data_IF_435414156952
#
_entry.id   IF_435414156952
#
_cell.length_a   1.000
_cell.length_b   1.000
_cell.length_c   1.000
_cell.angle_alpha   90.00
_cell.angle_beta   90.00
_cell.angle_gamma   90.00
#
_symmetry.space_group_name_H-M   'P 1'
#
loop_
_entity.id
_entity.type
_entity.pdbx_description
1 polymer ?
#
# COMPACT_ATOMS: atom_id res chain seq x y z
N UNK A 1 -12.37 4.67 -14.35
CA UNK A 1 -11.17 4.62 -14.09
C UNK A 1 -10.63 6.24 -14.67
N UNK A 2 -10.69 6.62 -15.67
CA UNK A 2 -10.19 8.10 -16.16
C UNK A 2 -10.31 9.13 -15.65
N UNK A 3 -11.27 9.20 -15.21
CA UNK A 3 -12.04 10.32 -14.08
C UNK A 3 -11.40 10.57 -12.55
N UNK A 4 -10.64 8.98 -11.99
CA UNK A 4 -10.36 9.13 -10.92
C UNK A 4 -8.92 9.23 -11.01
N UNK A 5 -8.18 8.82 -12.24
CA UNK A 5 -6.32 9.58 -12.52
C UNK A 5 -6.95 10.82 -12.72
N UNK A 6 -7.40 11.09 -13.06
CA UNK A 6 -7.55 13.03 -13.01
C UNK A 6 -8.01 13.66 -11.91
N UNK A 7 -8.81 13.15 -11.23
CA UNK A 7 -8.86 13.64 -9.92
C UNK A 7 -7.75 13.57 -8.97
N UNK A 8 -6.90 12.40 -8.80
CA UNK A 8 -5.54 12.45 -8.36
C UNK A 8 -4.36 13.20 -8.92
N UNK A 9 -4.12 13.40 -10.19
CA UNK A 9 -3.83 13.87 -10.67
C UNK A 9 -3.83 15.20 -10.35
N UNK A 10 -5.16 16.25 -10.51
CA UNK A 10 -5.61 17.68 -10.19
C UNK A 10 -5.02 17.85 -8.84
N UNK A 11 -5.21 17.26 -8.39
CA UNK A 11 -4.95 17.46 -6.24
C UNK A 11 -3.45 17.22 -6.38
N UNK A 12 -2.60 18.41 -5.81
CA UNK A 12 -1.41 18.49 -5.52
C UNK A 12 -1.34 17.31 -4.21
N UNK A 13 -1.89 17.51 -2.74
CA UNK A 13 -2.09 16.46 -2.26
C UNK A 13 -2.73 15.11 -2.26
N UNK A 14 -3.51 15.49 -3.07
CA UNK A 14 -4.11 13.70 -2.98
C UNK A 14 -2.46 12.85 -3.61
N UNK A 15 -2.36 13.45 -4.95
CA UNK A 15 -0.90 12.89 -5.45
C UNK A 15 0.05 12.51 -4.39
N UNK A 16 0.77 13.98 -3.41
CA UNK A 16 1.82 13.91 -2.95
C UNK A 16 1.14 12.64 -1.47
N UNK A 17 0.35 12.68 -1.07
CA UNK A 17 -0.06 11.76 -0.17
C UNK A 17 -0.27 10.31 -0.79
N UNK A 18 -0.31 10.36 -2.21
CA UNK A 18 -0.34 8.73 -3.09
C UNK A 18 1.06 8.02 -3.27
N UNK A 19 2.22 8.98 -3.06
CA UNK A 19 3.73 8.66 -3.38
C UNK A 19 4.04 8.80 -2.05
N UNK A 20 4.26 9.34 -1.01
CA UNK A 20 4.85 10.02 -0.22
C UNK A 20 5.82 9.03 0.55
N UNK A 21 4.68 7.23 0.47
CA UNK A 21 5.81 6.50 1.42
C UNK A 21 6.74 5.86 0.05
N UNK A 22 6.44 5.78 -1.12
CA UNK A 22 7.13 5.62 -2.02
C UNK A 22 8.33 6.51 -1.79
N UNK A 23 8.39 7.42 -2.12
CA UNK A 23 9.07 8.80 -1.80
C UNK A 23 10.40 8.73 -0.78
N UNK A 24 9.55 8.31 0.60
CA UNK A 24 10.47 7.76 1.28
C UNK A 24 10.90 6.58 1.41
N UNK A 25 10.47 5.57 1.09
CA UNK A 25 11.21 4.13 0.61
C UNK A 25 12.89 4.63 0.00
N UNK A 26 12.41 5.80 -1.17
CA UNK A 26 13.40 5.90 -2.04
C UNK A 26 14.66 6.55 -1.59
N UNK A 27 14.55 7.19 -1.05
CA UNK A 27 15.38 7.99 -0.04
C UNK A 27 15.47 7.63 1.36
N UNK A 28 15.51 6.56 1.53
CA UNK A 28 16.09 5.47 2.53
C UNK A 28 16.70 4.55 1.52
N UNK A 29 16.54 4.09 0.85
CA UNK A 29 17.32 3.20 0.17
C UNK A 29 18.44 3.80 -0.27
N UNK A 30 18.27 5.32 -0.64
CA UNK A 30 19.02 5.98 -1.61
C UNK A 30 20.22 6.05 -0.48
N UNK A 31 20.10 6.56 0.78
CA UNK A 31 20.94 6.66 1.80
C UNK A 31 21.90 5.78 1.92
N UNK A 32 21.26 4.37 1.78
CA UNK A 32 21.84 2.73 2.20
C UNK A 32 23.16 2.94 1.49
N UNK A 33 22.89 3.04 -0.17
CA UNK A 33 23.52 3.43 -1.41
C UNK A 33 25.48 3.81 -0.75
N UNK A 34 25.48 4.93 0.15
CA UNK A 34 26.27 5.70 0.51
C UNK A 34 26.69 4.87 1.19
N UNK A 35 26.71 4.11 2.36
CA UNK A 35 26.82 3.23 3.14
C UNK A 35 27.24 1.60 2.73
N UNK A 36 27.28 0.79 1.70
CA UNK A 36 27.15 -0.19 1.28
C UNK A 36 28.51 -0.51 0.15
N UNK A 37 27.92 0.65 -0.79
CA UNK A 37 29.05 1.16 -1.62
C UNK A 37 30.52 0.82 -1.30
N UNK A 38 31.29 1.31 0.21
CA UNK A 38 32.22 0.89 0.71
C UNK A 38 32.28 0.19 1.03
N UNK A 39 31.20 -1.13 1.43
CA UNK A 39 31.63 -1.93 2.34
C UNK A 39 31.27 -3.70 1.33
N UNK A 40 31.58 -3.86 0.29
CA UNK A 40 31.74 -4.98 0.17
C UNK A 40 31.12 -6.42 0.97
N UNK A 41 32.18 -6.58 2.39
CA UNK A 41 31.74 -7.48 3.13
C UNK A 41 30.00 -7.85 3.59
N UNK A 42 30.17 -6.63 3.87
CA UNK A 42 28.20 -6.49 3.59
C UNK A 42 27.89 -7.39 3.38
N UNK A 43 27.46 -7.18 2.18
CA UNK A 43 26.54 -7.69 0.82
C UNK A 43 26.88 -9.47 0.52
N UNK A 44 28.42 -9.67 1.14
CA UNK A 44 28.76 -10.85 1.19
C UNK A 44 28.03 -11.47 2.26
N UNK A 45 28.09 -10.69 3.53
CA UNK A 45 27.59 -11.81 4.83
C UNK A 45 26.17 -11.74 4.73
N UNK A 46 24.85 -11.07 4.34
CA UNK A 46 23.83 -10.74 4.16
C UNK A 46 23.20 -11.91 2.81
N UNK A 47 24.41 -12.24 2.27
CA UNK A 47 23.77 -12.83 1.62
C UNK A 47 22.62 -13.66 0.88
N UNK A 48 22.26 -15.05 2.47
CA UNK A 48 21.26 -15.42 2.47
C UNK A 48 20.56 -14.56 2.94
N UNK A 49 20.32 -13.92 3.66
CA UNK A 49 19.21 -12.66 4.48
C UNK A 49 18.61 -11.57 3.19
N UNK A 50 19.09 -11.82 1.89
CA UNK A 50 18.83 -10.87 1.09
C UNK A 50 17.57 -10.03 1.19
N UNK A 51 16.74 -11.34 0.53
CA UNK A 51 15.42 -11.44 0.66
C UNK A 51 14.79 -10.46 1.76
N UNK A 52 14.79 -10.62 2.78
CA UNK A 52 14.26 -9.78 3.96
C UNK A 52 14.44 -8.35 4.03
N UNK A 53 15.43 -8.08 3.11
CA UNK A 53 15.11 -6.26 3.08
C UNK A 53 13.54 -6.09 2.06
N UNK A 54 12.81 -6.43 1.54
CA UNK A 54 11.65 -7.17 0.98
C UNK A 54 10.90 -5.91 1.88
N UNK A 55 10.98 -6.31 3.09
CA UNK A 55 10.59 -5.39 4.25
C UNK A 55 10.98 -3.72 4.07
N UNK A 56 11.99 -2.98 3.81
CA UNK A 56 12.70 -1.97 3.71
C UNK A 56 11.18 -1.37 2.64
N UNK A 57 11.13 -1.49 1.47
CA UNK A 57 9.70 -1.10 0.68
C UNK A 57 8.43 -1.27 1.43
N UNK A 58 8.25 -2.23 1.93
CA UNK A 58 7.50 -2.50 2.75
C UNK A 58 6.93 -1.29 3.88
N UNK A 59 7.29 -1.35 4.64
CA UNK A 59 7.53 -0.52 6.09
C UNK A 59 6.74 1.19 5.31
N UNK A 60 7.30 1.47 4.20
CA UNK A 60 6.60 2.96 3.71
C UNK A 60 5.47 3.12 2.53
N UNK A 61 5.28 1.53 2.83
CA UNK A 61 3.94 1.65 1.88
C UNK A 61 2.66 1.73 2.54
N UNK A 62 2.69 1.14 3.94
CA UNK A 62 1.67 1.17 4.88
C UNK A 62 1.77 2.59 5.66
N UNK A 63 2.67 3.22 5.06
CA UNK A 63 2.41 5.19 5.78
C UNK A 63 1.34 5.76 5.22
N UNK A 64 1.40 5.67 3.59
CA UNK A 64 0.59 6.48 2.41
C UNK A 64 -0.33 5.68 1.41
N UNK A 65 -1.66 5.20 1.78
CA UNK A 65 -2.32 4.69 0.92
C UNK A 65 -3.67 5.29 0.58
N UNK A 66 -3.64 5.78 -0.50
CA UNK A 66 -4.29 6.66 -0.98
C UNK A 66 -5.73 5.76 -0.89
N UNK A 67 -5.68 5.05 -0.90
CA UNK A 67 -7.14 4.71 -0.87
C UNK A 67 -7.89 4.64 1.03
N UNK A 68 -7.18 5.29 1.23
CA UNK A 68 -7.49 5.40 2.93
C UNK A 68 -8.32 7.03 3.10
N UNK A 69 -8.57 7.73 2.12
CA UNK A 69 -8.91 8.95 2.00
C UNK A 69 -10.07 9.12 0.35
N UNK A 70 -9.50 8.13 -0.46
CA UNK A 70 -10.58 8.53 -1.56
C UNK A 70 -11.72 8.24 -2.18
N UNK A 71 -12.77 7.83 -1.11
CA UNK A 71 -14.43 8.65 -1.03
C UNK A 71 -14.29 9.73 0.20
N UNK A 72 -13.86 9.98 0.85
CA UNK A 72 -13.50 11.30 1.47
C UNK A 72 -12.83 12.33 0.81
N UNK A 73 -12.61 12.03 -0.32
CA UNK A 73 -12.05 13.50 -1.43
C UNK A 73 -13.08 13.45 -2.01
N UNK A 74 -14.15 12.81 -2.43
CA UNK A 74 -14.88 13.02 -3.04
C UNK A 74 -15.92 14.48 -2.38
N UNK A 75 -15.78 14.46 -0.98
CA UNK A 75 -16.58 15.07 -0.03
C UNK A 75 -18.24 15.63 -0.02
N UNK A 76 -18.49 16.91 -0.61
CA UNK A 76 -20.01 17.05 -0.70
C UNK A 76 -20.70 16.65 -1.93
N UNK A 77 -19.85 15.75 -2.78
CA UNK A 77 -20.07 15.75 -4.26
C UNK A 77 -20.21 14.15 -4.43
N UNK A 78 -20.75 13.37 -3.20
CA UNK A 78 -20.81 11.97 -3.01
C UNK A 78 -21.88 11.54 -3.35
N UNK A 79 -22.85 12.23 -3.69
CA UNK A 79 -23.74 11.94 -4.37
C UNK A 79 -23.86 11.67 -5.62
N UNK A 80 -22.77 12.47 -6.19
CA UNK A 80 -22.60 12.38 -7.17
C UNK A 80 -22.29 10.60 -8.03
N UNK A 81 -21.77 10.01 -7.19
CA UNK A 81 -21.69 8.31 -7.40
C UNK A 81 -22.36 7.75 -6.86
N UNK A 82 -23.42 7.90 -5.97
CA UNK A 82 -24.44 7.46 -6.18
C UNK A 82 -25.73 7.97 -7.18
N UNK A 83 -25.55 8.76 -7.80
CA UNK A 83 -26.40 9.02 -8.95
C UNK A 83 -26.02 9.04 -10.46
N UNK A 84 -24.77 8.09 -10.08
CA UNK A 84 -24.08 7.66 -11.67
C UNK A 84 -24.97 6.07 -12.12
N UNK A 85 -25.66 6.14 -13.53
CA UNK A 85 -25.66 4.69 -13.52
C UNK A 85 -24.97 3.61 -13.89
N UNK A 86 -23.90 3.32 -13.17
CA UNK A 86 -22.77 2.44 -12.75
C UNK A 86 -22.94 1.67 -11.46
N UNK A 87 -23.13 -0.04 -11.80
CA UNK A 87 -23.16 -0.98 -10.25
C UNK A 87 -21.54 0.07 -9.33
N UNK A 88 -22.31 0.20 -8.41
CA UNK A 88 -21.19 0.00 -6.73
C UNK A 88 -20.10 -0.41 -7.02
N UNK A 89 -20.03 -2.00 -7.05
CA UNK A 89 -18.88 -2.56 -7.74
C UNK A 89 -17.48 -2.31 -8.31
N UNK A 90 -17.73 -1.44 -9.30
CA UNK A 90 -16.90 -0.79 -10.38
C UNK A 90 -16.68 0.51 -9.88
N UNK A 91 -17.85 1.40 -8.93
CA UNK A 91 -16.75 2.58 -8.42
C UNK A 91 -15.84 1.85 -7.24
N UNK A 92 -16.56 0.93 -6.35
CA UNK A 92 -14.94 0.42 -5.49
C UNK A 92 -13.90 -0.01 -6.03
N UNK A 93 -13.81 -0.41 -7.37
CA UNK A 93 -12.60 -1.16 -7.85
C UNK A 93 -11.87 -0.13 -8.65
N UNK A 94 -12.88 0.51 -9.40
CA UNK A 94 -12.12 1.89 -10.06
C UNK A 94 -11.46 2.87 -8.75
N UNK A 95 -11.58 2.97 -7.93
CA UNK A 95 -11.18 3.70 -6.51
C UNK A 95 -9.59 2.61 -5.79
N UNK A 96 -9.97 1.29 -6.36
CA UNK A 96 -9.13 0.41 -5.35
C UNK A 96 -8.15 0.49 -6.23
N UNK A 97 -8.16 0.10 -8.24
CA UNK A 97 -7.22 0.28 -8.63
C UNK A 97 -6.44 1.56 -8.99
N UNK A 98 -6.86 2.43 -8.87
CA UNK A 98 -6.52 3.55 -9.32
C UNK A 98 -5.48 3.82 -8.16
N UNK A 99 -5.86 3.82 -6.63
CA UNK A 99 -5.21 4.07 -5.99
C UNK A 99 -3.90 2.83 -5.59
N UNK A 100 -4.10 1.94 -5.91
CA UNK A 100 -3.06 0.51 -5.88
C UNK A 100 -2.07 1.08 -6.96
N UNK A 101 -2.30 1.35 -8.18
CA UNK A 101 -1.75 1.85 -9.67
C UNK A 101 -0.78 2.86 -9.25
N UNK A 102 -1.37 4.00 -8.50
CA UNK A 102 -0.03 4.96 -8.38
C UNK A 102 0.75 4.78 -7.26
N UNK A 103 0.41 4.07 -6.01
CA UNK A 103 0.90 3.65 -5.05
C UNK A 103 2.36 2.88 -5.73
N UNK A 104 2.02 1.40 -6.62
CA UNK A 104 2.90 0.53 -7.07
C UNK A 104 3.72 1.57 -7.84
N UNK A 105 3.20 2.51 -8.42
CA UNK A 105 4.61 2.93 -9.88
C UNK A 105 5.80 3.38 -8.63
N UNK A 106 5.82 4.44 -7.29
CA UNK A 106 6.88 4.40 -6.54
C UNK A 106 7.46 3.40 -5.52
N UNK A 107 6.92 2.05 -5.26
CA UNK A 107 6.92 0.95 -4.82
C UNK A 107 8.10 0.69 -5.61
N UNK A 108 7.55 0.37 -7.25
CA UNK A 108 8.27 -0.40 -8.19
C UNK A 108 9.63 0.12 -8.12
N UNK A 109 9.70 1.54 -8.00
CA UNK A 109 10.96 2.13 -8.48
C UNK A 109 12.18 1.65 -6.65
N UNK A 110 11.32 1.49 -6.12
CA UNK A 110 11.96 1.27 -4.58
C UNK A 110 12.56 -0.69 -4.52
N UNK A 111 11.70 -0.97 -5.08
CA UNK A 111 12.23 -2.67 -5.07
C UNK A 111 13.63 -2.62 -6.07
N UNK A 112 13.76 -1.56 -7.62
CA UNK A 112 14.50 -1.84 -7.93
C UNK A 112 15.52 -1.11 -7.53
N UNK A 113 15.77 -0.40 -6.80
CA UNK A 113 16.68 0.22 -6.29
C UNK A 113 17.50 -0.65 -5.17
N UNK A 114 16.24 -1.31 -4.71
CA UNK A 114 16.82 -1.88 -3.52
C UNK A 114 17.68 -3.51 -4.14
N UNK A 115 17.12 -3.72 -5.41
CA UNK A 115 17.44 -5.37 -6.10
C UNK A 115 18.86 -4.74 -6.83
N UNK A 116 19.39 -4.05 -7.40
CA UNK A 116 20.61 -3.28 -7.60
C UNK A 116 21.22 -3.28 -6.86
N UNK A 117 21.09 -2.17 -5.24
CA UNK A 117 22.24 -2.10 -4.24
C UNK A 117 22.72 -3.45 -3.60
N UNK A 118 21.78 -4.43 -3.34
CA UNK A 118 22.13 -5.76 -2.72
C UNK A 118 22.56 -6.66 -3.73
N UNK A 119 22.69 -6.26 -5.43
CA UNK A 119 23.20 -7.40 -6.25
C UNK A 119 22.21 -8.37 -6.09
N UNK A 120 20.73 -8.35 -6.37
CA UNK A 120 19.68 -9.09 -6.06
C UNK A 120 20.10 -10.78 -6.94
N UNK A 121 19.98 -11.71 -6.45
CA UNK A 121 19.50 -12.91 -7.05
C UNK A 121 18.03 -13.12 -8.13
N UNK A 122 17.72 -13.91 -8.86
CA UNK A 122 16.67 -13.95 -9.69
C UNK A 122 15.31 -14.32 -8.41
N UNK A 123 15.69 -15.18 -7.27
CA UNK A 123 14.87 -15.06 -6.29
C UNK A 123 14.53 -14.15 -5.53
N UNK A 124 15.94 -13.10 -4.65
CA UNK A 124 15.39 -11.65 -4.41
C UNK A 124 14.29 -11.02 -5.02
N UNK A 125 14.37 -10.65 -6.11
CA UNK A 125 13.79 -10.02 -6.95
C UNK A 125 12.35 -10.56 -6.96
N UNK A 126 12.10 -11.81 -7.44
CA UNK A 126 10.98 -12.62 -6.49
C UNK A 126 10.07 -12.57 -5.47
N UNK A 127 11.03 -12.34 -4.71
CA UNK A 127 10.97 -12.03 -3.21
C UNK A 127 10.25 -10.88 -2.76
N UNK A 128 10.88 -9.98 -3.22
CA UNK A 128 10.81 -7.99 -3.24
C UNK A 128 9.49 -7.93 -4.06
N UNK A 129 9.64 -8.41 -5.15
CA UNK A 129 8.26 -8.49 -5.88
C UNK A 129 7.32 -8.12 -5.03
N UNK A 130 7.15 -10.03 -4.79
CA UNK A 130 5.61 -10.36 -4.36
C UNK A 130 5.22 -10.61 -2.87
N UNK A 131 6.42 -9.70 -2.48
CA UNK A 131 5.69 -9.18 -0.57
C UNK A 131 4.96 -8.12 -0.88
N UNK A 132 6.02 -7.16 -1.98
CA UNK A 132 5.41 -5.76 -1.92
C UNK A 132 4.19 -5.31 -2.74
N UNK A 133 4.45 -6.02 -3.73
CA UNK A 133 2.82 -6.20 -4.53
C UNK A 133 1.76 -6.66 -3.81
N UNK A 134 2.22 -7.44 -3.01
CA UNK A 134 0.77 -8.36 -2.13
C UNK A 134 0.37 -7.44 -1.12
N UNK A 135 1.30 -6.58 -0.83
CA UNK A 135 0.74 -5.65 1.06
C UNK A 135 0.47 -4.83 0.33
N UNK A 136 1.03 -3.87 -0.66
CA UNK A 136 0.60 -2.35 -1.18
C UNK A 136 -1.54 -3.35 -1.78
N UNK A 137 -1.42 -4.10 -1.87
CA UNK A 137 -2.79 -4.78 -2.52
C UNK A 137 -3.95 -4.82 -0.69
N UNK A 138 -3.28 -5.16 -0.19
CA UNK A 138 -3.59 -5.72 1.16
C UNK A 138 -3.66 -4.29 1.83
N UNK A 139 -2.73 -3.51 1.81
CA UNK A 139 -3.09 -2.07 2.63
C UNK A 139 -3.92 -1.15 2.09
N UNK A 140 -3.93 -0.98 0.36
CA UNK A 140 -5.41 -0.62 0.00
C UNK A 140 -6.49 -0.88 -0.02
N UNK A 141 -6.80 -2.24 0.03
CA UNK A 141 -8.12 -2.86 0.45
C UNK A 141 -8.54 -2.28 1.95
N UNK A 142 -7.47 -2.29 3.17
CA UNK A 142 -7.71 -1.73 4.27
C UNK A 142 -7.95 -0.04 4.01
N UNK A 143 -7.46 0.54 3.58
CA UNK A 143 -7.73 1.57 3.56
C UNK A 143 -9.17 1.85 2.96
N UNK A 144 -9.31 1.16 2.13
CA UNK A 144 -10.42 0.95 1.22
C UNK A 144 -11.71 1.05 2.37
N UNK A 145 -11.31 0.31 2.83
CA UNK A 145 -12.35 -0.27 3.89
C UNK A 145 -12.83 0.48 4.97
N UNK A 146 -11.85 1.00 5.13
CA UNK A 146 -11.68 2.17 6.62
C UNK A 146 -12.47 3.35 6.31
N UNK A 147 -11.82 3.64 4.66
CA UNK A 147 -12.58 4.77 4.36
C UNK A 147 -14.20 5.29 3.97
N UNK A 148 -14.54 3.92 3.80
CA UNK A 148 -16.05 3.20 3.28
C UNK A 148 -16.47 3.50 4.17
N UNK A 149 -16.04 3.05 5.90
CA UNK A 149 -16.83 3.26 7.28
C UNK A 149 -16.82 4.38 7.53
N UNK A 150 -15.37 5.62 7.55
CA UNK A 150 -14.91 6.16 8.07
C UNK A 150 -15.08 7.95 7.14
N UNK A 151 -15.73 7.77 6.18
CA UNK A 151 -15.96 8.83 5.69
C UNK A 151 -16.06 10.35 6.31
N UNK A 152 -15.17 11.20 5.41
CA UNK A 152 -15.29 12.30 6.31
C UNK A 152 -15.32 13.37 4.73
N UNK A 153 -16.76 14.12 4.74
CA UNK A 153 -17.25 14.67 3.61
C UNK A 153 -17.26 16.29 4.47
N UNK A 154 -17.42 16.31 5.27
CA UNK A 154 -17.42 17.74 6.15
C UNK A 154 -16.19 18.85 5.95
N UNK A 155 -15.29 18.34 5.23
CA UNK A 155 -13.69 19.10 5.64
C UNK A 155 -13.78 20.33 4.46
N UNK A 156 -12.92 21.53 5.37
CA UNK A 156 -12.74 22.63 4.71
C UNK A 156 -11.43 22.60 4.04
N UNK A 157 -10.71 21.87 4.66
CA UNK A 157 -9.65 22.12 3.71
C UNK A 157 -8.84 20.95 3.24
N UNK A 158 -8.04 20.82 2.27
CA UNK A 158 -8.11 19.78 1.38
C UNK A 158 -7.16 18.46 2.21
N UNK A 159 -6.09 19.08 3.19
CA UNK A 159 -5.42 18.49 4.48
C UNK A 159 -6.02 17.66 4.91
N UNK A 160 -6.84 17.67 5.73
CA UNK A 160 -8.06 17.04 6.17
C UNK A 160 -8.21 15.74 5.96
N UNK A 161 -8.52 15.70 5.00
CA UNK A 161 -8.85 14.39 4.37
C UNK A 161 -7.68 13.02 3.88
N UNK A 162 -6.41 13.73 3.82
CA UNK A 162 -5.46 13.07 3.29
C UNK A 162 -4.40 13.14 4.76
N UNK A 163 -4.01 13.46 5.48
CA UNK A 163 -3.56 13.76 6.62
C UNK A 163 -4.09 13.32 8.58
N UNK A 164 -5.26 13.94 8.19
CA UNK A 164 -5.94 13.98 10.02
C UNK A 164 -6.82 13.50 9.92
N UNK A 165 -7.38 12.37 8.96
CA UNK A 165 -8.78 11.58 9.02
C UNK A 165 -8.83 10.58 9.89
N UNK A 166 -9.59 10.36 10.45
CA UNK A 166 -9.69 8.90 11.59
C UNK A 166 -9.52 7.70 10.24
N UNK A 167 -9.82 7.48 9.37
CA UNK A 167 -9.70 6.67 8.46
C UNK A 167 -8.11 6.52 8.02
N UNK A 168 -7.46 7.41 7.64
CA UNK A 168 -5.97 7.97 7.35
C UNK A 168 -5.11 6.94 8.62
N UNK A 169 -5.77 7.51 9.58
CA UNK A 169 -4.42 7.17 10.80
C UNK A 169 -4.74 5.57 11.00
N UNK A 170 -6.32 5.02 11.11
CA UNK A 170 -6.27 3.83 11.49
C UNK A 170 -5.55 3.17 10.43
N UNK A 171 -5.98 3.32 8.68
CA UNK A 171 -5.30 2.26 8.65
C UNK A 171 -3.99 2.60 8.47
N UNK A 172 -3.00 3.64 9.04
CA UNK A 172 -1.43 3.89 8.93
C UNK A 172 -1.45 2.57 9.95
N UNK A 173 -1.87 2.90 11.08
CA UNK A 173 -2.19 1.91 12.18
C UNK A 173 -2.38 0.05 11.96
N UNK A 174 -2.98 0.11 11.19
CA UNK A 174 -3.60 -1.62 10.98
C UNK A 174 -2.24 -2.13 10.21
N UNK A 175 -1.84 -1.46 9.04
CA UNK A 175 -0.71 -1.11 8.13
C UNK A 175 0.25 -1.90 8.89
N UNK A 176 1.06 -1.04 9.88
CA UNK A 176 2.09 -1.10 10.82
C UNK A 176 1.89 -2.60 11.77
N UNK A 177 0.60 -2.46 12.50
CA UNK A 177 0.65 -3.88 12.82
C UNK A 177 0.94 -5.14 12.03
N UNK A 178 -0.07 -4.97 11.00
CA UNK A 178 0.43 -6.24 9.84
C UNK A 178 1.73 -5.99 9.60
N UNK A 179 2.50 -5.25 9.37
CA UNK A 179 4.10 -4.74 9.17
C UNK A 179 4.89 -5.85 10.10
N UNK A 180 4.55 -5.44 11.65
CA UNK A 180 5.23 -5.48 13.04
C UNK A 180 4.93 -7.69 12.63
N UNK A 181 3.92 -8.20 12.65
CA UNK A 181 3.33 -9.88 12.34
C UNK A 181 4.26 -10.12 11.02
N UNK A 182 4.65 -9.32 10.26
CA UNK A 182 5.01 -9.89 8.92
C UNK A 182 6.74 -10.07 8.97
N UNK A 183 7.00 -8.93 9.72
CA UNK A 183 8.74 -8.62 10.11
C UNK A 183 9.00 -10.25 11.03
N UNK A 184 7.88 -10.57 11.95
CA UNK A 184 8.16 -11.41 12.55
C UNK A 184 8.16 -12.82 12.22
N UNK A 185 7.39 -12.74 11.03
CA UNK A 185 6.99 -14.18 10.47
C UNK A 185 8.20 -14.36 9.05
N UNK A 186 8.61 -13.39 8.56
CA UNK A 186 9.50 -13.43 7.27
C UNK A 186 11.22 -13.76 8.46
N UNK A 187 11.02 -12.85 9.03
CA UNK A 187 12.41 -13.17 10.26
C UNK A 187 12.18 -14.36 10.75
N UNK A 188 11.61 -14.62 11.52
CA UNK A 188 11.36 -15.86 12.70
C UNK A 188 11.49 -17.08 11.78
N UNK A 189 10.15 -17.52 10.73
CA UNK A 189 10.08 -18.68 9.96
C UNK A 189 11.47 -18.27 9.36
N UNK A 190 11.86 -17.49 8.54
CA UNK A 190 13.02 -17.38 7.68
C UNK A 190 14.20 -17.95 8.37
N UNK A 191 14.87 -17.77 8.99
CA UNK A 191 16.10 -18.09 10.01
C UNK A 191 15.79 -19.93 9.74
N UNK A 192 14.70 -20.33 9.66
CA UNK A 192 14.85 -21.76 9.85
C UNK A 192 14.47 -22.38 8.48
N UNK A 193 13.62 -21.30 7.67
CA UNK A 193 13.37 -21.83 6.21
C UNK A 193 13.13 -20.43 5.62
N UNK A 194 13.76 -20.11 4.53
CA UNK A 194 13.52 -18.66 3.54
C UNK A 194 12.21 -18.99 3.17
N UNK A 195 12.08 -20.38 3.01
CA UNK A 195 10.77 -20.55 1.88
C UNK A 195 9.60 -20.48 2.58
N UNK A 196 9.66 -21.05 3.81
CA UNK A 196 8.51 -21.05 5.24
C UNK A 196 8.13 -19.92 5.32
N UNK A 197 9.02 -19.21 5.56
CA UNK A 197 8.64 -17.47 5.57
C UNK A 197 8.15 -16.72 4.79
N UNK A 198 8.24 -16.80 3.65
CA UNK A 198 7.76 -15.95 2.43
C UNK A 198 6.63 -16.94 2.08
N UNK A 199 6.62 -17.77 2.10
CA UNK A 199 5.42 -18.99 1.69
C UNK A 199 3.90 -18.38 2.89
N UNK A 200 4.64 -18.04 4.10
CA UNK A 200 3.69 -17.77 4.91
C UNK A 200 2.97 -16.24 5.03
N UNK A 201 4.02 -15.41 4.82
CA UNK A 201 3.68 -14.01 4.37
C UNK A 201 2.74 -14.22 3.57
N UNK A 202 3.35 -14.50 2.13
CA UNK A 202 2.67 -14.17 0.87
C UNK A 202 0.81 -14.92 1.34
N UNK A 203 1.04 -16.16 2.21
CA UNK A 203 -0.35 -16.76 2.34
C UNK A 203 -1.40 -16.12 3.10
N UNK A 204 -0.69 -14.97 4.06
CA UNK A 204 -1.53 -14.32 4.83
C UNK A 204 -1.72 -13.31 4.28
N UNK A 205 -0.82 -12.47 3.12
CA UNK A 205 -1.40 -11.03 2.85
C UNK A 205 -2.69 -12.09 1.37
N UNK A 206 -2.28 -12.47 0.56
CA UNK A 206 -3.65 -13.26 -0.23
C UNK A 206 -4.46 -13.57 0.54
N UNK A 207 -5.08 -14.58 1.04
CA UNK A 207 -5.87 -14.87 2.28
C UNK A 207 -6.67 -13.34 2.45
N UNK A 208 -6.02 -12.37 3.77
CA UNK A 208 -6.80 -11.21 4.05
C UNK A 208 -7.17 -10.39 2.82
N UNK A 209 -6.52 -10.14 2.10
CA UNK A 209 -7.07 -9.36 0.74
C UNK A 209 -7.90 -9.80 0.49
N UNK A 210 -8.28 -11.08 -0.42
CA UNK A 210 -9.38 -12.19 -0.91
C UNK A 210 -10.52 -12.09 0.18
N UNK A 211 -10.25 -12.35 1.68
CA UNK A 211 -11.50 -11.79 2.52
C UNK A 211 -11.95 -10.52 2.48
N UNK A 212 -11.25 -9.39 2.91
CA UNK A 212 -11.44 -7.86 2.57
C UNK A 212 -12.16 -7.55 1.60
N UNK A 213 -11.62 -7.85 0.38
CA UNK A 213 -11.89 -7.60 -1.21
C UNK A 213 -13.38 -8.18 -1.31
N UNK A 214 -13.63 -9.29 -1.11
CA UNK A 214 -14.96 -10.03 -1.44
C UNK A 214 -16.13 -9.51 -0.42
N UNK A 215 -15.72 -9.23 0.90
CA UNK A 215 -16.33 -8.03 2.19
C UNK A 215 -17.11 -7.14 1.03
N UNK A 216 -15.96 -5.96 0.71
CA UNK A 216 -16.20 -4.69 0.24
C UNK A 216 -16.97 -5.33 -1.39
N UNK A 217 -17.23 -5.60 -1.57
CA UNK A 217 -17.55 -5.87 -3.39
C UNK A 217 -18.83 -6.85 -3.00
N UNK A 218 -19.28 -7.80 -2.23
CA UNK A 218 -20.70 -8.12 -1.41
C UNK A 218 -21.41 -6.94 -1.55
N UNK A 219 -20.69 -6.01 -0.28
CA UNK A 219 -21.76 -5.14 0.36
C UNK A 219 -21.36 -3.71 0.00
N UNK A 220 -21.28 -3.17 -1.17
CA UNK A 220 -20.43 -2.17 -2.23
C UNK A 220 -21.91 -0.89 -2.40
N UNK A 221 -22.59 -1.88 -2.83
CA UNK A 221 -23.73 -1.43 -2.98
C UNK A 221 -24.34 -0.57 -1.41
N UNK A 222 -24.86 -1.75 -0.50
CA UNK A 222 -25.17 -0.99 0.67
C UNK A 222 -24.30 0.12 1.61
N UNK A 223 -22.96 -0.22 1.19
CA UNK A 223 -22.27 0.70 1.76
C UNK A 223 -22.43 2.31 1.45
N UNK A 224 -22.06 1.79 -0.18
CA UNK A 224 -22.50 3.40 -1.04
C UNK A 224 -23.71 3.87 -0.26
N UNK A 225 -24.85 3.82 -0.47
CA UNK A 225 -25.92 4.59 -0.25
C UNK A 225 -25.88 4.91 1.25
N UNK A 226 -24.76 4.47 2.33
CA UNK A 226 -24.91 4.97 3.52
C UNK A 226 -24.36 6.08 3.59
N UNK A 227 -23.42 6.33 2.54
CA UNK A 227 -22.12 7.16 2.84
C UNK A 227 -22.87 8.60 2.77
N UNK A 228 -22.88 9.50 4.04
CA UNK A 228 -23.26 11.42 4.24
C UNK A 228 -22.47 12.05 4.85
#
# INVERSE_FOLDING_TARGET
MNIEYKKIFTSKLYLLNSISGGIASIAVIASLFVTINNSADVISTMKDYIYMLALIPMIFSGIAVPSSSTFSAEGKRIWLLKALPVEAKKIFNAKLLVSYSISSVANIISIVLLGILFKASWFDWLAFFSVNILYLMLCNLIGLALNSKFCRFDWTEEREVFKNSLSVGLSVGICFLIEIISCGVLIGLGIINRWLGLSTAIFLFVVSSYVIYNYLIKNSTKILMKME
#
